data_IF_412823972429
#
_entry.id   IF_412823972429
#
_cell.length_a   1.000
_cell.length_b   1.000
_cell.length_c   1.000
_cell.angle_alpha   90.00
_cell.angle_beta   90.00
_cell.angle_gamma   90.00
#
_symmetry.space_group_name_H-M   'P 1'
#
loop_
_entity.id
_entity.type
_entity.pdbx_description
1 polymer ?
#
# COMPACT_ATOMS: atom_id res chain seq x y z
N UNK A 1 -26.76 -9.99 -1.45
CA UNK A 1 -25.21 -9.94 -2.17
C UNK A 1 -24.38 -11.05 -2.03
N UNK A 2 -23.57 -11.30 -2.91
CA UNK A 2 -22.34 -12.28 -2.44
C UNK A 2 -20.90 -11.31 -1.86
N UNK A 3 -20.33 -11.50 -0.04
CA UNK A 3 -19.68 -10.99 0.19
C UNK A 3 -18.51 -10.17 -0.23
N UNK A 4 -18.13 -9.13 -0.99
CA UNK A 4 -17.04 -8.69 -1.26
C UNK A 4 -15.77 -8.89 -0.57
N UNK A 5 -15.96 -8.66 0.80
CA UNK A 5 -14.97 -9.27 1.75
C UNK A 5 -15.02 -10.44 2.42
N UNK A 6 -14.19 -11.27 1.92
CA UNK A 6 -14.57 -13.04 2.42
C UNK A 6 -13.33 -12.89 3.95
N UNK A 7 -13.89 -13.56 4.76
CA UNK A 7 -12.89 -13.62 5.83
C UNK A 7 -11.25 -13.95 5.08
N UNK A 8 -11.55 -15.28 4.25
CA UNK A 8 -10.15 -15.50 3.29
C UNK A 8 -9.43 -14.62 2.78
N UNK A 9 -9.91 -13.65 1.89
CA UNK A 9 -8.98 -12.61 1.06
C UNK A 9 -8.62 -11.53 2.15
N UNK A 10 -9.47 -11.14 3.53
CA UNK A 10 -8.66 -10.15 4.26
C UNK A 10 -7.67 -11.15 4.91
N UNK A 11 -7.44 -12.57 5.28
CA UNK A 11 -6.20 -13.13 5.70
C UNK A 11 -5.31 -13.09 4.96
N UNK A 12 -5.30 -13.21 3.54
CA UNK A 12 -4.45 -13.19 2.26
C UNK A 12 -3.92 -11.75 2.52
N UNK A 13 -4.72 -10.94 2.40
CA UNK A 13 -4.13 -9.36 2.11
C UNK A 13 -3.38 -9.01 3.84
N UNK A 14 -3.71 -9.28 5.11
CA UNK A 14 -2.65 -9.02 6.07
C UNK A 14 -1.65 -9.84 6.19
N UNK A 15 -1.13 -11.56 5.58
CA UNK A 15 -0.61 -12.04 5.11
C UNK A 15 0.90 -11.39 4.41
N UNK A 16 -0.04 -10.95 3.30
CA UNK A 16 0.81 -10.49 2.72
C UNK A 16 1.48 -9.09 2.56
N UNK A 17 0.89 -8.44 2.91
CA UNK A 17 1.46 -6.78 4.05
C UNK A 17 2.38 -7.58 5.32
N UNK A 18 2.54 -8.31 6.04
CA UNK A 18 3.39 -9.24 6.72
C UNK A 18 4.52 -9.60 6.19
N UNK A 19 4.30 -10.41 4.92
CA UNK A 19 5.43 -10.39 4.09
C UNK A 19 5.77 -9.16 3.49
N UNK A 20 5.04 -7.67 3.44
CA UNK A 20 6.03 -6.91 2.46
C UNK A 20 7.05 -6.11 3.45
N UNK A 21 6.52 -6.12 4.85
CA UNK A 21 6.91 -5.67 5.53
C UNK A 21 8.18 -6.29 6.41
N UNK A 22 8.30 -7.83 6.28
CA UNK A 22 9.31 -8.66 6.41
C UNK A 22 10.39 -8.59 5.04
N UNK A 23 10.13 -8.20 4.44
CA UNK A 23 11.51 -8.27 2.94
C UNK A 23 11.51 -6.78 3.43
N UNK A 24 11.41 -5.49 3.27
CA UNK A 24 11.71 -4.49 4.02
C UNK A 24 12.88 -4.24 4.71
N UNK A 25 12.45 -5.48 5.77
CA UNK A 25 13.62 -5.15 7.36
C UNK A 25 14.28 -6.05 6.85
N UNK A 26 14.00 -7.03 6.32
CA UNK A 26 15.31 -8.22 5.48
C UNK A 26 16.46 -7.89 4.78
N UNK A 27 15.95 -6.69 3.21
CA UNK A 27 16.77 -5.86 2.57
C UNK A 27 17.48 -5.34 3.23
N UNK A 28 17.24 -4.19 4.13
CA UNK A 28 17.28 -3.28 4.55
C UNK A 28 18.42 -3.16 5.79
N UNK A 29 18.78 -4.91 6.26
CA UNK A 29 19.34 -5.03 7.12
C UNK A 29 20.74 -5.81 6.51
N UNK A 30 20.52 -6.07 4.97
CA UNK A 30 21.76 -6.89 4.30
C UNK A 30 22.53 -5.84 3.85
N UNK A 31 24.13 -6.19 3.86
CA UNK A 31 25.52 -5.53 3.43
C UNK A 31 25.05 -5.32 1.89
N UNK A 32 25.34 -4.06 1.72
CA UNK A 32 25.05 -3.44 0.41
C UNK A 32 26.69 -2.86 -0.04
N UNK A 33 26.93 -2.83 -1.48
CA UNK A 33 28.36 -2.77 -2.01
C UNK A 33 28.22 -0.97 -1.89
N UNK A 34 29.15 -0.83 -1.85
CA UNK A 34 29.52 1.43 -2.37
C UNK A 34 28.78 1.26 -3.79
N UNK A 35 29.10 0.95 -4.66
CA UNK A 35 28.91 0.85 -5.92
C UNK A 35 27.20 0.79 -6.31
N UNK A 36 26.77 -0.39 -5.38
CA UNK A 36 24.92 -0.61 -5.78
C UNK A 36 23.93 0.13 -4.77
N UNK A 37 25.01 0.60 -3.65
CA UNK A 37 24.33 1.77 -2.56
C UNK A 37 24.06 3.35 -3.64
N UNK A 38 25.39 3.96 -4.53
CA UNK A 38 25.45 4.84 -4.89
C UNK A 38 24.24 4.64 -6.01
N UNK A 39 24.02 3.72 -6.81
CA UNK A 39 22.74 3.34 -7.93
C UNK A 39 21.58 3.48 -7.65
N UNK A 40 21.51 3.50 -6.13
CA UNK A 40 20.17 2.97 -5.87
C UNK A 40 19.68 4.22 -4.91
N UNK A 41 20.72 5.04 -4.46
CA UNK A 41 20.62 6.71 -3.79
C UNK A 41 20.46 7.34 -5.18
N UNK A 42 21.34 7.38 -6.38
CA UNK A 42 20.28 8.13 -7.64
C UNK A 42 19.52 7.88 -7.98
N UNK A 43 18.91 6.46 -7.92
CA UNK A 43 17.43 5.91 -8.87
C UNK A 43 16.55 7.14 -8.05
N UNK A 44 17.04 6.78 -6.44
CA UNK A 44 15.85 7.48 -5.52
C UNK A 44 15.63 9.08 -5.55
N UNK A 45 17.26 9.68 -5.89
CA UNK A 45 17.27 10.99 -6.03
C UNK A 45 16.51 11.28 -6.95
N UNK A 46 16.61 11.04 -8.39
CA UNK A 46 16.08 11.04 -9.42
C UNK A 46 14.57 11.19 -9.60
N UNK A 47 13.60 10.29 -8.83
CA UNK A 47 12.51 10.36 -8.65
C UNK A 47 11.73 11.23 -7.67
N UNK A 48 12.86 11.97 -6.82
CA UNK A 48 12.41 13.06 -6.01
C UNK A 48 12.51 14.17 -6.80
N UNK A 49 13.69 14.29 -7.46
CA UNK A 49 13.84 15.33 -7.86
C UNK A 49 12.67 15.50 -9.33
N UNK A 50 12.34 14.49 -9.91
CA UNK A 50 11.04 14.39 -11.14
C UNK A 50 9.49 15.24 -10.08
N UNK A 51 9.71 15.48 -8.85
CA UNK A 51 8.11 16.04 -7.98
C UNK A 51 9.13 17.29 -7.47
N UNK A 52 10.19 17.77 -7.54
CA UNK A 52 10.74 18.41 -6.71
C UNK A 52 10.38 19.76 -7.50
N UNK A 53 10.40 21.14 -7.01
CA UNK A 53 9.97 22.35 -7.81
C UNK A 53 8.92 22.94 -8.30
N UNK A 54 7.83 21.39 -8.55
CA UNK A 54 6.57 21.79 -9.34
C UNK A 54 5.46 22.38 -8.36
N UNK A 55 4.47 22.80 -8.51
CA UNK A 55 3.47 22.61 -7.60
C UNK A 55 3.28 21.36 -7.17
N UNK A 56 2.28 22.07 -5.60
CA UNK A 56 2.05 21.04 -5.00
C UNK A 56 0.79 20.23 -6.04
N UNK A 57 0.14 20.36 -6.32
CA UNK A 57 -1.13 19.43 -7.01
C UNK A 57 -0.23 18.40 -8.38
N UNK A 58 1.16 18.77 -8.74
CA UNK A 58 1.62 18.63 -9.46
C UNK A 58 2.66 17.60 -8.93
N UNK A 59 3.23 17.35 -7.42
CA UNK A 59 3.89 16.52 -7.30
C UNK A 59 2.98 15.61 -6.50
N UNK A 60 1.83 15.70 -5.80
CA UNK A 60 0.80 14.50 -6.00
C UNK A 60 0.25 13.51 -6.92
N UNK A 61 0.30 14.81 -8.06
CA UNK A 61 0.02 13.74 -9.51
C UNK A 61 1.10 12.70 -9.79
N UNK A 62 2.43 13.51 -9.66
CA UNK A 62 3.48 12.74 -9.85
C UNK A 62 4.17 11.63 -9.03
N UNK A 63 4.03 11.87 -7.76
CA UNK A 63 3.82 10.53 -6.84
C UNK A 63 2.72 9.24 -6.91
N UNK A 64 1.56 10.00 -7.15
CA UNK A 64 0.07 9.01 -7.22
C UNK A 64 0.53 8.24 -8.76
N UNK A 65 0.97 8.52 -9.80
CA UNK A 65 1.08 8.27 -11.27
C UNK A 65 2.25 7.17 -11.01
N UNK A 66 3.21 7.35 -9.96
CA UNK A 66 4.34 6.34 -10.23
C UNK A 66 3.93 5.01 -9.28
N UNK A 67 3.28 5.30 -8.04
CA UNK A 67 2.23 4.34 -6.88
C UNK A 67 1.47 3.28 -7.97
N UNK A 68 0.82 4.22 -9.24
CA UNK A 68 -0.57 3.27 -9.39
C UNK A 68 0.56 2.26 -10.89
N UNK A 69 1.27 2.71 -11.24
CA UNK A 69 2.03 1.77 -12.02
C UNK A 69 2.68 0.89 -11.74
N UNK A 70 3.19 1.04 -10.64
CA UNK A 70 3.45 -0.63 -9.84
C UNK A 70 2.50 -0.99 -9.33
N UNK A 71 1.24 -0.69 -8.70
CA UNK A 71 0.15 -1.18 -8.27
C UNK A 71 -0.70 -2.46 -9.30
N UNK A 72 -0.90 -1.01 -10.29
CA UNK A 72 -1.61 -2.12 -11.56
C UNK A 72 -1.02 -3.15 -12.15
N UNK A 73 0.60 -3.64 -12.52
CA UNK A 73 1.15 -4.18 -12.64
C UNK A 73 0.94 -5.88 -11.48
N UNK A 74 0.62 -5.20 -10.48
CA UNK A 74 0.63 -5.78 -9.08
C UNK A 74 -0.91 -6.88 -9.08
N UNK A 75 -1.79 -5.86 -9.46
CA UNK A 75 -2.70 -6.54 -10.21
C UNK A 75 -3.08 -7.84 -11.03
N UNK A 76 -2.03 -8.10 -11.73
CA UNK A 76 -1.72 -8.86 -12.76
C UNK A 76 -1.79 -10.15 -12.18
N UNK A 77 -2.69 -11.36 -12.59
CA UNK A 77 -2.47 -13.00 -12.23
C UNK A 77 -0.97 -12.95 -12.66
N UNK A 78 -0.68 -13.69 -11.95
CA UNK A 78 0.78 -14.25 -11.41
C UNK A 78 2.03 -13.47 -11.30
N UNK A 79 1.90 -12.81 -12.70
CA UNK A 79 3.12 -11.54 -12.59
C UNK A 79 3.65 -10.68 -11.53
N UNK A 80 1.56 -10.39 -11.12
CA UNK A 80 2.27 -9.12 -10.16
C UNK A 80 2.88 -9.70 -8.94
N UNK A 81 3.06 -10.97 -8.21
CA UNK A 81 3.78 -11.31 -7.52
C UNK A 81 5.37 -11.32 -7.86
N UNK A 82 5.62 -11.43 -9.04
CA UNK A 82 7.15 -11.38 -9.30
C UNK A 82 7.41 -9.43 -9.22
N UNK A 83 6.29 -8.96 -9.66
CA UNK A 83 6.70 -7.03 -9.45
C UNK A 83 6.17 -7.00 -8.17
N UNK A 84 5.75 -7.40 -6.83
CA UNK A 84 5.31 -7.17 -5.63
C UNK A 84 7.14 -7.88 -4.62
N UNK A 85 7.48 -8.74 -5.58
CA UNK A 85 8.89 -9.02 -5.07
C UNK A 85 9.92 -8.08 -5.28
N UNK A 86 9.82 -7.85 -6.39
CA UNK A 86 10.78 -6.82 -6.77
C UNK A 86 11.00 -5.59 -6.53
N UNK A 87 9.46 -5.10 -6.20
CA UNK A 87 9.67 -3.55 -5.86
C UNK A 87 9.86 -3.19 -4.60
N UNK A 88 9.07 -4.19 -3.11
CA UNK A 88 9.54 -4.69 -2.14
C UNK A 88 11.28 -4.76 -1.78
N UNK A 89 11.76 -5.32 -2.66
CA UNK A 89 12.92 -5.87 -2.59
C UNK A 89 13.83 -4.52 -2.96
N UNK A 90 13.31 -3.76 -3.93
CA UNK A 90 14.44 -2.63 -4.35
C UNK A 90 14.17 -1.96 -3.25
N UNK A 91 12.97 -1.34 -2.69
CA UNK A 91 12.82 -0.67 -1.67
C UNK A 91 13.76 -1.04 -0.22
N UNK A 92 13.56 -1.90 -0.06
CA UNK A 92 14.24 -2.28 1.18
C UNK A 92 15.98 -2.40 1.16
N UNK A 93 16.54 -2.37 -0.17
CA UNK A 93 17.68 -2.04 -0.46
C UNK A 93 17.73 -0.63 -0.95
N UNK A 94 16.85 0.17 -1.23
CA UNK A 94 17.14 1.16 -1.17
C UNK A 94 17.41 2.28 0.62
N UNK A 95 16.25 1.23 1.63
CA UNK A 95 16.84 1.84 2.82
C UNK A 95 18.43 1.41 3.49
N UNK A 96 18.77 -0.25 2.85
CA UNK A 96 20.27 -0.12 3.05
C UNK A 96 21.17 0.92 2.55
N UNK A 97 20.52 1.27 1.30
CA UNK A 97 22.06 2.43 0.41
C UNK A 97 21.46 3.68 1.36
N UNK A 98 20.36 3.96 1.59
CA UNK A 98 20.38 5.34 2.58
C UNK A 98 21.22 5.44 3.76
N UNK A 99 21.24 3.97 4.57
CA UNK A 99 21.93 3.99 5.91
C UNK A 99 23.23 4.00 5.83
N UNK A 100 23.54 3.18 4.66
CA UNK A 100 25.15 3.26 4.36
C UNK A 100 25.65 4.06 3.86
N UNK A 101 25.01 5.12 3.13
CA UNK A 101 25.86 6.28 2.52
C UNK A 101 25.44 7.95 3.52
N UNK A 102 24.42 7.95 4.34
CA UNK A 102 24.40 9.11 5.38
C UNK A 102 25.14 8.39 6.56
N UNK A 103 26.16 7.43 6.66
CA UNK A 103 26.30 6.66 8.01
C UNK A 103 24.84 6.61 9.27
N UNK A 104 23.30 6.08 8.80
CA UNK A 104 22.95 6.40 9.86
C UNK A 104 22.22 4.75 9.94
N UNK A 105 22.24 4.03 11.21
CA UNK A 105 21.88 3.08 11.21
C UNK A 105 20.53 2.59 10.40
N UNK A 106 20.71 1.40 9.79
CA UNK A 106 19.29 0.89 8.64
C UNK A 106 18.35 0.85 9.47
N UNK A 107 18.38 0.50 10.87
CA UNK A 107 16.79 0.39 11.67
C UNK A 107 16.24 1.68 11.57
N UNK A 108 16.86 3.12 11.95
CA UNK A 108 16.45 4.05 11.90
C UNK A 108 15.89 4.75 10.30
N UNK A 109 16.73 4.44 9.41
CA UNK A 109 16.29 5.02 8.24
C UNK A 109 14.97 3.75 7.67
N UNK A 110 14.36 2.72 8.22
CA UNK A 110 13.48 1.63 8.15
C UNK A 110 12.69 2.53 9.22
N UNK A 111 12.96 2.58 10.16
CA UNK A 111 11.87 3.25 10.99
C UNK A 111 10.60 4.79 10.56
N UNK A 112 11.88 5.49 10.16
CA UNK A 112 11.56 7.00 9.70
C UNK A 112 10.35 6.35 8.36
N UNK A 113 10.47 5.52 7.40
CA UNK A 113 10.08 4.83 6.79
C UNK A 113 8.13 4.39 6.66
N UNK A 114 8.39 3.59 8.01
CA UNK A 114 7.25 2.66 9.45
C UNK A 114 6.34 4.13 9.74
N UNK A 115 7.71 5.13 10.44
CA UNK A 115 6.63 5.84 11.22
C UNK A 115 6.47 6.95 10.11
N UNK A 116 5.89 6.91 8.57
CA UNK A 116 5.37 8.01 7.24
C UNK A 116 4.04 7.02 7.27
N UNK A 117 3.17 8.56 7.00
CA UNK A 117 1.70 7.84 7.19
C UNK A 117 1.13 7.44 5.77
N UNK A 118 1.88 8.30 4.73
CA UNK A 118 1.82 7.43 3.42
C UNK A 118 1.84 6.03 3.18
N UNK A 119 3.61 5.90 3.59
CA UNK A 119 4.13 4.74 3.64
C UNK A 119 2.75 3.08 3.76
N UNK A 120 1.89 3.52 5.15
CA UNK A 120 0.76 2.20 5.66
C UNK A 120 -0.52 2.30 4.30
N UNK A 121 -0.92 3.43 3.67
CA UNK A 121 -1.28 3.51 2.33
C UNK A 121 -0.91 2.33 1.64
N UNK A 122 0.20 2.75 1.11
CA UNK A 122 1.01 2.29 -0.05
C UNK A 122 1.26 0.38 0.34
N UNK A 123 1.78 -0.06 1.53
CA UNK A 123 1.72 -1.49 1.63
C UNK A 123 0.23 -2.10 1.94
N UNK A 124 -0.98 -1.31 2.60
CA UNK A 124 -2.26 -1.74 2.49
C UNK A 124 -2.20 -2.30 0.97
N UNK A 125 -1.79 -0.77 -0.03
CA UNK A 125 -2.76 -0.86 -1.49
C UNK A 125 -1.69 -2.15 -2.52
N UNK A 126 -0.69 -2.35 -2.43
CA UNK A 126 -0.06 -3.12 -3.01
C UNK A 126 -0.16 -4.69 -2.55
N UNK A 127 -0.58 -4.65 -1.11
CA UNK A 127 -1.00 -5.96 -0.50
C UNK A 127 -2.59 -6.47 -1.24
N UNK A 128 -3.22 -5.29 -1.12
CA UNK A 128 -4.49 -5.87 -2.25
C UNK A 128 -4.36 -6.06 -3.45
N UNK A 129 -3.36 -5.03 -3.75
CA UNK A 129 -3.05 -5.49 -5.18
C UNK A 129 -2.61 -7.33 -5.47
N UNK A 130 -1.87 -7.18 -5.07
CA UNK A 130 -1.40 -9.10 -5.38
C UNK A 130 -2.08 -9.78 -4.84
N UNK A 131 -2.61 -9.58 -3.93
CA UNK A 131 -3.92 -10.65 -3.21
C UNK A 131 -4.98 -10.95 -4.25
N UNK A 132 -5.27 -9.66 -5.02
CA UNK A 132 -6.48 -9.90 -6.13
C UNK A 132 -6.25 -10.50 -7.06
N UNK A 133 -5.08 -10.21 -7.75
CA UNK A 133 -4.09 -11.26 -8.78
C UNK A 133 -4.19 -12.55 -8.46
N UNK A 134 -4.27 -12.48 -6.98
CA UNK A 134 -4.29 -14.33 -6.33
C UNK A 134 -5.03 -14.99 -6.53
N UNK A 135 -6.64 -13.98 -5.97
CA UNK A 135 -7.70 -14.62 -6.04
C UNK A 135 -8.25 -14.52 -7.53
N UNK A 136 -8.38 -13.90 -8.29
CA UNK A 136 -8.89 -14.14 -10.22
C UNK A 136 -7.89 -15.79 -10.22
N UNK A 137 -6.76 -15.73 -10.12
CA UNK A 137 -5.77 -17.23 -10.57
C UNK A 137 -7.26 -18.28 -9.84
N UNK A 138 -7.27 -17.93 -8.57
CA UNK A 138 -8.13 -19.08 -7.60
C UNK A 138 -9.09 -19.20 -8.43
N UNK A 139 -9.76 -18.00 -9.13
CA UNK A 139 -11.42 -18.24 -9.35
C UNK A 139 -11.44 -19.34 -10.92
N UNK A 140 -10.68 -19.05 -11.42
CA UNK A 140 -11.03 -19.61 -12.99
C UNK A 140 -10.83 -21.46 -12.49
N UNK A 141 -10.49 -21.59 -11.27
CA UNK A 141 -10.28 -23.24 -11.26
C UNK A 141 -12.00 -23.36 -10.06
N UNK A 142 -12.68 -22.31 -9.50
CA UNK A 142 -13.77 -22.12 -8.95
C UNK A 142 -15.55 -22.19 -10.11
N UNK A 143 -14.86 -21.14 -11.20
CA UNK A 143 -16.06 -20.91 -12.22
C UNK A 143 -16.49 -19.19 -11.11
N UNK A 144 -16.09 -19.03 -10.19
CA UNK A 144 -16.50 -17.43 -9.94
C UNK A 144 -15.77 -16.17 -10.12
N UNK A 145 -15.71 -16.61 -11.65
CA UNK A 145 -14.93 -15.47 -12.37
C UNK A 145 -16.06 -14.03 -12.37
N UNK A 146 -17.01 -14.06 -12.62
CA UNK A 146 -17.74 -13.00 -12.71
C UNK A 146 -17.47 -12.16 -11.30
N UNK A 147 -17.99 -12.19 -10.19
CA UNK A 147 -17.93 -12.13 -8.94
C UNK A 147 -16.28 -11.48 -8.48
N UNK A 148 -15.38 -12.11 -8.93
CA UNK A 148 -14.16 -11.99 -8.41
C UNK A 148 -13.57 -10.79 -9.79
N UNK A 149 -13.81 -10.71 -11.00
CA UNK A 149 -14.31 -9.58 -11.81
C UNK A 149 -14.67 -8.01 -10.92
N UNK A 150 -15.87 -8.54 -10.40
CA UNK A 150 -16.47 -7.41 -9.70
C UNK A 150 -15.74 -6.91 -8.23
N UNK A 151 -15.47 -8.07 -7.52
CA UNK A 151 -14.31 -7.67 -6.17
C UNK A 151 -13.32 -7.00 -6.67
N UNK A 152 -12.34 -7.45 -8.10
CA UNK A 152 -11.55 -6.90 -8.57
C UNK A 152 -11.68 -5.14 -8.82
N UNK A 153 -12.96 -4.89 -9.55
CA UNK A 153 -13.20 -3.49 -9.65
C UNK A 153 -13.20 -2.58 -8.70
N UNK A 154 -13.95 -3.58 -7.44
CA UNK A 154 -13.80 -2.58 -6.31
C UNK A 154 -12.11 -2.25 -5.78
N UNK A 155 -11.51 -3.55 -5.94
CA UNK A 155 -10.17 -3.29 -4.94
C UNK A 155 -9.33 -2.21 -6.14
N UNK A 156 -9.30 -2.26 -7.38
CA UNK A 156 -8.75 -1.50 -7.88
C UNK A 156 -9.43 0.23 -7.44
N UNK A 157 -10.55 0.59 -7.42
CA UNK A 157 -10.66 1.39 -6.66
C UNK A 157 -10.46 2.02 -5.32
N UNK A 158 -10.42 1.10 -4.68
CA UNK A 158 -10.11 1.04 -3.04
C UNK A 158 -8.14 1.63 -3.31
N UNK A 159 -8.04 1.01 -4.03
CA UNK A 159 -6.12 1.12 -4.23
C UNK A 159 -6.01 2.41 -4.92
N UNK A 160 -6.79 3.20 -6.27
CA UNK A 160 -6.59 4.58 -6.85
C UNK A 160 -7.37 5.39 -5.17
N UNK A 161 -8.02 5.25 -4.36
CA UNK A 161 -8.54 6.17 -3.38
C UNK A 161 -7.37 6.30 -3.07
N UNK A 162 -6.72 5.34 -2.03
CA UNK A 162 -5.70 4.54 -0.99
C UNK A 162 -4.08 5.55 -1.45
N UNK A 163 -3.81 5.15 -2.56
CA UNK A 163 -2.57 6.02 -3.26
C UNK A 163 -2.50 7.22 -3.71
N UNK A 164 -4.33 7.72 -3.87
CA UNK A 164 -4.09 9.04 -4.30
C UNK A 164 -3.70 10.40 -3.01
N UNK A 165 -4.86 9.55 -2.02
CA UNK A 165 -4.43 9.80 -0.84
C UNK A 165 -2.66 9.98 0.40
N UNK A 166 -2.04 8.69 -0.47
CA UNK A 166 -0.94 8.61 0.02
C UNK A 166 0.13 9.45 -0.77
N UNK A 167 -0.10 9.83 -1.40
CA UNK A 167 0.63 10.48 -2.72
C UNK A 167 0.72 11.99 -2.00
N UNK A 168 -0.86 12.18 -1.30
CA UNK A 168 -1.37 13.82 -0.96
C UNK A 168 -0.58 14.02 0.31
N UNK A 169 -0.39 13.02 1.39
CA UNK A 169 -0.03 12.74 2.94
C UNK A 169 1.74 12.57 2.56
N UNK A 170 2.19 12.04 1.28
CA UNK A 170 3.55 12.29 1.56
C UNK A 170 4.30 13.51 0.80
N UNK A 171 3.24 14.58 -0.66
CA UNK A 171 3.86 15.77 -0.26
C UNK A 171 3.59 16.41 0.41
N UNK A 172 2.89 16.47 1.62
CA UNK A 172 2.99 16.83 2.79
C UNK A 172 4.01 16.72 3.60
N UNK A 173 4.52 15.44 3.73
CA UNK A 173 5.56 15.48 4.50
C UNK A 173 6.85 15.46 3.76
N UNK A 174 7.31 15.48 2.16
CA UNK A 174 8.20 16.36 1.79
C UNK A 174 8.27 17.75 2.05
N UNK A 175 7.42 19.00 1.85
CA UNK A 175 7.21 19.83 2.35
C UNK A 175 7.40 20.70 3.36
N UNK A 176 7.16 19.34 4.76
CA UNK A 176 6.89 19.54 6.11
C UNK A 176 7.84 19.57 6.98
N UNK A 177 8.53 17.87 6.64
CA UNK A 177 9.36 17.06 7.34
C UNK A 177 8.07 16.66 8.29
N UNK A 178 9.30 16.45 9.51
CA UNK A 178 8.10 15.77 10.30
C UNK A 178 6.79 16.12 11.16
N UNK A 179 7.00 17.50 11.06
CA UNK A 179 5.52 18.20 11.08
C UNK A 179 4.31 17.70 10.23
N UNK A 180 5.07 17.16 9.04
CA UNK A 180 4.28 17.19 7.45
C UNK A 180 3.30 15.49 7.91
N UNK A 181 4.51 14.62 8.44
CA UNK A 181 4.04 13.42 8.94
C UNK A 181 2.90 13.15 10.17
N UNK A 182 3.36 13.84 11.27
CA UNK A 182 2.00 14.28 12.14
C UNK A 182 0.64 14.55 11.73
N UNK A 183 1.01 15.56 10.70
CA UNK A 183 -0.31 16.28 10.47
C UNK A 183 -1.15 14.84 9.44
N UNK A 184 -0.11 14.04 8.75
CA UNK A 184 -0.53 13.27 8.18
C UNK A 184 -1.52 12.14 8.65
N UNK A 185 -0.80 11.82 10.15
CA UNK A 185 -1.66 10.49 10.75
C UNK A 185 -3.18 11.39 11.64
N UNK A 186 -2.86 12.80 11.84
CA UNK A 186 -4.07 13.46 12.07
C UNK A 186 -5.21 13.42 11.37
N UNK A 187 -4.60 13.55 10.14
CA UNK A 187 -5.80 13.36 8.30
C UNK A 187 -5.94 11.94 8.40
N UNK A 188 -5.24 11.36 8.80
CA UNK A 188 -5.96 9.67 8.60
C UNK A 188 -6.68 9.21 9.56
N UNK A 189 -6.24 9.86 10.72
CA UNK A 189 -7.47 9.11 12.21
C UNK A 189 -9.06 10.08 12.13
N UNK A 190 -8.48 11.26 11.40
CA UNK A 190 -9.60 12.09 10.99
C UNK A 190 -10.54 11.70 10.15
N UNK A 191 -10.02 11.02 9.14
CA UNK A 191 -10.88 10.38 7.85
C UNK A 191 -11.33 8.88 8.23
N UNK A 192 -10.91 8.25 9.07
CA UNK A 192 -10.95 6.80 9.45
C UNK A 192 -12.43 7.24 10.19
N UNK A 193 -13.07 8.01 10.82
CA UNK A 193 -13.86 7.97 11.53
C UNK A 193 -15.74 8.26 10.74
N UNK A 194 -15.34 9.11 9.79
CA UNK A 194 -16.42 8.90 9.13
C UNK A 194 -16.28 8.18 7.69
N UNK A 195 -15.45 7.44 7.33
CA UNK A 195 -15.18 6.24 6.58
C UNK A 195 -15.77 4.73 7.44
N UNK A 196 -15.40 5.22 8.55
CA UNK A 196 -16.20 3.79 10.08
C UNK A 196 -17.73 4.01 9.82
N UNK A 197 -18.20 4.78 9.98
CA UNK A 197 -19.86 5.28 9.75
C UNK A 197 -20.56 5.31 8.69
N UNK A 198 -20.02 5.52 7.71
CA UNK A 198 -20.38 5.02 5.91
C UNK A 198 -20.25 3.35 5.77
N UNK A 199 -18.96 2.71 6.33
CA UNK A 199 -19.11 1.33 6.23
C UNK A 199 -20.51 0.72 6.81
N UNK A 200 -20.51 1.28 8.67
CA UNK A 200 -21.77 1.39 9.35
C UNK A 200 -23.02 1.39 8.41
N UNK A 201 -23.48 2.12 8.05
CA UNK A 201 -24.41 2.59 7.04
C UNK A 201 -24.94 2.10 6.30
N UNK A 202 -23.81 1.16 5.63
CA UNK A 202 -24.03 0.86 4.23
C UNK A 202 -24.13 -0.97 4.79
N UNK A 203 -23.70 -1.38 6.09
CA UNK A 203 -23.99 -2.80 6.35
C UNK A 203 -24.84 -3.05 6.86
N UNK A 204 -25.18 -4.33 6.16
CA UNK A 204 -26.68 -5.12 6.37
C UNK A 204 -26.98 -5.10 7.81
N UNK A 205 -27.63 -5.06 8.12
CA UNK A 205 -28.09 -4.84 10.07
C UNK A 205 -28.46 -6.45 9.66
N UNK A 206 -27.48 -7.27 10.24
CA UNK A 206 -27.76 -8.81 11.52
C UNK A 206 -28.75 -8.48 12.07
N UNK A 207 -29.86 -7.95 12.88
CA UNK A 207 -30.54 -7.98 14.03
C UNK A 207 -32.24 -7.93 13.43
N UNK A 208 -32.36 -8.43 12.17
CA UNK A 208 -33.89 -8.75 11.98
C UNK A 208 -33.84 -10.30 11.62
N UNK A 209 -33.21 -11.04 11.44
CA UNK A 209 -33.13 -12.53 10.97
C UNK A 209 -33.16 -13.24 12.76
N UNK A 210 -32.40 -13.31 13.29
CA UNK A 210 -32.52 -13.17 15.10
C UNK A 210 -33.86 -12.95 15.58
N UNK A 211 -34.31 -11.88 15.33
CA UNK A 211 -35.75 -12.03 16.01
C UNK A 211 -36.71 -12.70 14.89
N UNK A 212 -36.56 -13.12 14.27
CA UNK A 212 -37.47 -14.08 13.18
C UNK A 212 -37.35 -15.27 13.63
N UNK A 213 -36.13 -15.84 14.35
CA UNK A 213 -36.22 -16.94 14.29
C UNK A 213 -36.48 -17.60 15.70
N UNK A 214 -36.50 -16.38 17.00
CA UNK A 214 -36.26 -16.50 18.07
C UNK A 214 -38.14 -16.28 18.52
N UNK A 215 -39.02 -16.48 17.56
CA UNK A 215 -40.32 -15.73 17.66
C UNK A 215 -41.22 -17.07 17.01
N UNK A 216 -40.74 -18.36 16.03
CA UNK A 216 -41.08 -19.24 15.73
C UNK A 216 -41.06 -20.64 16.65
#
# INVERSE_FOLDING_TARGET
MPNIVERRWLIAVVAVLALEVAIYVSMAAMPISSADAEELVKGARQLLEGVQGVSFVYQVLGIFTNNIRIAALEFVPALGWVIFLASATTTGRVLAALASSSQIPWQLIALSLFASSHAWLEFIAYSIAVTQGTFLIYSWRKKRLLFESLRTLFAILAVLIMLLFAAFLETITLSFGLSGDILGWALLLAAAYPAYRIAEAISPRRTDEAQREGQA
#
